data_IF_585502978575
#
_entry.id   IF_585502978575
#
_cell.length_a   1.000
_cell.length_b   1.000
_cell.length_c   1.000
_cell.angle_alpha   90.00
_cell.angle_beta   90.00
_cell.angle_gamma   90.00
#
_symmetry.space_group_name_H-M   'P 1'
#
loop_
_entity.id
_entity.type
_entity.pdbx_description
1 polymer ?
#
# COMPACT_ATOMS: atom_id res chain seq x y z
N UNK A 1 -16.72 -60.78 -34.17
CA UNK A 1 -16.29 -60.29 -32.62
C UNK A 1 -15.55 -58.91 -32.53
N UNK A 2 -16.20 -58.01 -32.37
CA UNK A 2 -16.14 -56.66 -32.13
C UNK A 2 -15.88 -56.48 -30.65
N UNK A 3 -14.91 -56.02 -30.33
CA UNK A 3 -14.22 -55.52 -29.05
C UNK A 3 -14.52 -53.78 -28.83
N UNK A 4 -15.64 -53.56 -28.28
CA UNK A 4 -15.93 -52.24 -27.54
C UNK A 4 -15.26 -52.30 -26.97
N UNK A 5 -14.24 -51.13 -27.20
CA UNK A 5 -13.46 -50.31 -25.85
C UNK A 5 -14.35 -49.39 -25.21
N UNK A 6 -15.20 -49.47 -23.72
CA UNK A 6 -15.62 -48.22 -23.17
C UNK A 6 -14.79 -47.56 -22.32
N UNK A 7 -13.95 -46.19 -22.96
CA UNK A 7 -13.31 -45.20 -22.56
C UNK A 7 -13.90 -44.54 -21.52
N UNK A 8 -14.34 -45.09 -20.54
CA UNK A 8 -14.82 -44.36 -18.97
C UNK A 8 -13.83 -42.74 -18.99
N UNK A 9 -13.92 -41.35 -19.73
CA UNK A 9 -13.66 -40.39 -19.40
C UNK A 9 -13.96 -40.41 -17.47
N UNK A 10 -13.13 -40.00 -16.68
CA UNK A 10 -13.13 -39.12 -15.32
C UNK A 10 -12.94 -38.22 -15.32
N UNK A 11 -14.04 -37.29 -15.45
CA UNK A 11 -14.41 -35.92 -15.41
C UNK A 11 -13.22 -35.63 -14.07
N UNK A 12 -12.23 -35.29 -13.53
CA UNK A 12 -12.09 -34.82 -12.75
C UNK A 12 -12.33 -33.40 -12.34
N UNK A 13 -13.65 -33.15 -11.80
CA UNK A 13 -14.49 -32.13 -11.54
C UNK A 13 -13.42 -31.64 -10.63
N UNK A 14 -12.69 -30.86 -10.61
CA UNK A 14 -11.99 -30.19 -9.21
C UNK A 14 -12.93 -29.33 -8.70
N UNK A 15 -13.18 -29.56 -7.74
CA UNK A 15 -14.38 -29.07 -6.48
C UNK A 15 -12.87 -28.33 -6.22
N UNK A 16 -12.63 -26.81 -6.29
CA UNK A 16 -12.17 -25.39 -5.64
C UNK A 16 -13.21 -25.51 -4.50
N UNK A 17 -12.64 -26.03 -3.24
CA UNK A 17 -13.22 -26.01 -2.24
C UNK A 17 -12.87 -24.40 -1.97
N UNK A 18 -14.00 -23.26 -2.35
CA UNK A 18 -13.82 -21.98 -2.17
C UNK A 18 -14.03 -21.31 -0.33
N UNK A 19 -12.75 -21.22 0.10
CA UNK A 19 -12.56 -21.25 1.09
C UNK A 19 -13.16 -20.09 1.41
N UNK A 20 -13.87 -20.11 2.75
CA UNK A 20 -14.93 -19.27 3.58
C UNK A 20 -13.81 -18.02 4.17
N UNK A 21 -12.48 -17.54 3.65
CA UNK A 21 -11.59 -17.10 4.36
C UNK A 21 -12.16 -15.98 5.16
N UNK A 22 -13.71 -14.87 4.76
CA UNK A 22 -13.70 -13.57 5.46
C UNK A 22 -14.23 -14.38 6.72
N UNK A 23 -14.91 -15.62 7.01
CA UNK A 23 -15.79 -15.85 8.12
C UNK A 23 -15.05 -16.81 8.91
N UNK A 24 -13.69 -17.64 8.79
CA UNK A 24 -12.99 -18.44 9.68
C UNK A 24 -12.68 -17.78 11.05
N UNK A 25 -13.15 -18.10 12.07
CA UNK A 25 -12.69 -17.45 13.26
C UNK A 25 -12.01 -18.33 13.73
N UNK A 26 -11.71 -19.60 13.63
CA UNK A 26 -10.68 -20.53 13.93
C UNK A 26 -9.19 -20.72 13.09
N UNK A 27 -9.42 -20.06 11.47
CA UNK A 27 -7.85 -19.82 11.46
C UNK A 27 -6.69 -19.58 12.35
N UNK A 28 -5.56 -19.79 11.99
CA UNK A 28 -4.35 -19.32 12.68
C UNK A 28 -4.39 -18.37 12.55
N UNK A 29 -3.68 -17.41 13.85
CA UNK A 29 -3.39 -16.11 13.63
C UNK A 29 -4.93 -15.05 14.24
N UNK A 30 -3.90 -13.58 14.10
CA UNK A 30 -5.07 -12.86 14.76
C UNK A 30 -5.83 -12.09 13.50
N UNK A 31 -6.85 -12.19 13.04
CA UNK A 31 -7.45 -11.29 12.41
C UNK A 31 -8.30 -10.02 12.21
N UNK A 32 -7.34 -9.18 11.23
CA UNK A 32 -8.58 -7.54 11.03
C UNK A 32 -9.02 -7.82 9.47
N UNK A 33 -10.11 -7.10 9.65
CA UNK A 33 -11.16 -6.63 8.47
C UNK A 33 -11.61 -5.42 8.65
N UNK A 34 -11.16 -4.55 7.69
CA UNK A 34 -11.08 -3.43 6.78
C UNK A 34 -12.05 -3.90 5.86
N UNK A 35 -13.64 -2.72 5.63
CA UNK A 35 -14.60 -2.21 4.64
C UNK A 35 -13.67 -0.95 3.81
N UNK A 36 -13.25 -0.63 2.61
CA UNK A 36 -12.69 0.12 2.05
C UNK A 36 -13.98 0.53 1.69
N UNK A 37 -14.85 -0.21 0.97
CA UNK A 37 -16.11 0.82 0.54
C UNK A 37 -17.41 0.90 1.19
N UNK A 38 -18.13 1.62 0.77
CA UNK A 38 -19.31 1.32 1.60
C UNK A 38 -20.44 0.49 1.38
N UNK A 39 -20.37 -0.57 0.36
CA UNK A 39 -20.85 -1.91 0.33
C UNK A 39 -19.61 -2.71 1.11
N UNK A 40 -20.14 -2.92 1.98
CA UNK A 40 -19.53 -3.81 3.25
C UNK A 40 -19.40 -5.16 2.77
N UNK A 41 -19.48 -5.56 0.86
CA UNK A 41 -19.68 -7.24 0.79
C UNK A 41 -18.10 -7.19 0.21
N UNK A 42 -17.08 -6.11 0.37
CA UNK A 42 -15.88 -6.13 -0.29
C UNK A 42 -15.18 -6.25 1.49
N UNK A 43 -14.01 -6.60 1.49
CA UNK A 43 -13.36 -7.31 2.13
C UNK A 43 -11.85 -6.87 2.16
N UNK A 44 -11.20 -6.35 3.30
CA UNK A 44 -9.47 -6.66 3.33
C UNK A 44 -9.20 -7.30 4.14
N UNK A 45 -8.79 -8.36 4.21
CA UNK A 45 -8.37 -9.12 5.00
C UNK A 45 -7.16 -9.00 5.62
N UNK A 46 -6.89 -9.13 6.56
CA UNK A 46 -5.51 -8.95 7.20
C UNK A 46 -4.85 -10.34 8.17
N UNK A 47 -4.49 -11.45 8.07
CA UNK A 47 -4.40 -12.12 9.00
C UNK A 47 -2.61 -12.01 9.45
N UNK A 48 -2.66 -11.78 11.08
CA UNK A 48 -1.32 -11.67 11.42
C UNK A 48 -0.75 -12.99 11.79
N UNK A 49 0.46 -13.15 11.31
CA UNK A 49 1.10 -14.50 11.99
C UNK A 49 2.53 -14.18 12.82
N UNK A 50 3.03 -14.86 13.97
CA UNK A 50 3.83 -14.63 14.37
C UNK A 50 4.44 -15.47 13.78
N UNK A 51 6.20 -15.01 12.87
CA UNK A 51 6.93 -16.32 12.84
C UNK A 51 8.11 -16.79 13.79
N UNK A 52 8.29 -15.89 14.64
CA UNK A 52 9.32 -15.94 15.03
C UNK A 52 9.43 -14.74 16.57
N UNK A 53 9.72 -15.98 17.33
CA UNK A 53 9.99 -14.99 19.35
C UNK A 53 11.15 -14.97 19.33
N UNK A 54 11.91 -13.76 19.46
CA UNK A 54 13.62 -13.47 19.81
C UNK A 54 13.04 -12.93 21.30
N UNK A 55 14.42 -13.13 22.56
CA UNK A 55 14.32 -12.77 23.44
C UNK A 55 13.74 -11.11 23.35
N UNK A 56 14.22 -10.21 22.50
CA UNK A 56 13.72 -9.16 22.47
C UNK A 56 12.84 -8.94 21.53
N UNK A 57 12.84 -9.52 20.93
CA UNK A 57 11.89 -9.23 19.11
C UNK A 57 11.00 -10.20 19.07
N UNK A 58 9.97 -9.84 18.51
CA UNK A 58 9.04 -10.90 17.72
C UNK A 58 9.15 -10.64 15.93
N UNK A 59 9.54 -11.40 15.01
CA UNK A 59 8.91 -10.96 13.81
C UNK A 59 7.76 -11.71 13.32
N UNK A 60 7.24 -10.63 12.93
CA UNK A 60 5.65 -10.98 12.15
C UNK A 60 5.54 -10.80 10.92
N UNK A 61 4.34 -11.58 10.00
CA UNK A 61 4.38 -11.54 8.93
C UNK A 61 2.70 -11.68 8.48
N UNK A 62 1.98 -11.10 7.56
CA UNK A 62 0.71 -10.81 7.45
C UNK A 62 0.64 -11.22 5.98
N UNK A 63 -0.62 -12.19 5.88
CA UNK A 63 -1.28 -12.20 4.92
C UNK A 63 -2.31 -11.22 4.44
N UNK A 64 -2.28 -10.54 3.49
CA UNK A 64 -3.47 -9.62 2.85
C UNK A 64 -4.21 -10.43 1.95
N UNK A 65 -5.91 -10.43 1.97
CA UNK A 65 -7.29 -10.53 1.32
C UNK A 65 -7.35 -9.41 0.88
N UNK A 66 -7.37 -9.60 -0.42
CA UNK A 66 -8.93 -8.39 -0.91
C UNK A 66 -9.98 -9.08 -1.62
N UNK A 67 -10.77 -9.30 -1.26
CA UNK A 67 -11.81 -9.98 -2.32
C UNK A 67 -13.47 -9.41 -1.89
N UNK A 68 -14.18 -10.42 -2.27
CA UNK A 68 -15.85 -9.69 -2.50
C UNK A 68 -16.12 -11.28 -1.17
N UNK A 69 -17.24 -10.96 -0.01
CA UNK A 69 -17.67 -11.87 0.19
C UNK A 69 -19.38 -11.98 -0.27
N UNK A 70 -19.50 -13.24 -0.55
CA UNK A 70 -20.58 -14.12 -1.59
C UNK A 70 -21.38 -14.98 -0.57
N UNK A 71 -22.42 -15.46 -0.86
CA UNK A 71 -23.36 -16.66 0.53
C UNK A 71 -22.86 -17.32 0.00
N UNK A 72 -22.27 -17.98 -0.86
CA UNK A 72 -22.00 -19.70 -1.42
C UNK A 72 -20.42 -19.48 -0.99
N UNK A 73 -19.42 -18.90 -1.35
CA UNK A 73 -18.01 -18.63 -1.10
C UNK A 73 -17.82 -16.87 -1.51
N UNK A 74 -16.10 -17.26 -1.01
CA UNK A 74 -15.70 -16.02 -1.23
C UNK A 74 -15.20 -15.64 -1.83
N UNK A 75 -15.14 -14.41 -2.98
CA UNK A 75 -14.70 -14.17 -3.88
C UNK A 75 -13.08 -13.44 -4.03
N UNK A 76 -11.73 -14.06 -3.98
CA UNK A 76 -10.68 -13.60 -3.20
C UNK A 76 -10.07 -13.08 -4.97
N UNK A 77 -9.99 -11.67 -5.21
CA UNK A 77 -9.11 -10.86 -6.31
C UNK A 77 -7.99 -10.72 -6.16
N UNK A 78 -7.11 -11.03 -5.41
CA UNK A 78 -6.09 -10.68 -5.01
C UNK A 78 -5.04 -10.84 -3.59
N UNK A 79 -4.23 -11.94 -3.47
CA UNK A 79 -3.83 -12.41 -2.04
C UNK A 79 -2.24 -11.73 -2.04
N UNK A 80 -1.42 -11.19 -1.03
CA UNK A 80 -0.36 -10.54 -0.66
C UNK A 80 0.54 -11.29 0.66
N UNK A 81 1.80 -11.99 0.88
CA UNK A 81 2.08 -11.58 1.51
C UNK A 81 3.28 -10.48 2.46
N UNK A 82 3.39 -9.73 3.49
CA UNK A 82 3.99 -9.16 3.62
C UNK A 82 5.11 -8.91 5.09
N UNK A 83 5.77 -8.50 5.58
CA UNK A 83 6.69 -8.71 6.18
C UNK A 83 5.95 -7.36 7.23
N UNK A 84 5.73 -7.43 8.22
CA UNK A 84 5.07 -6.49 9.65
C UNK A 84 5.85 -6.83 11.07
N UNK A 85 6.48 -5.81 11.50
CA UNK A 85 7.32 -5.42 12.66
C UNK A 85 6.53 -5.48 13.87
N UNK A 86 4.78 -5.18 13.69
CA UNK A 86 4.07 -4.70 14.89
C UNK A 86 2.76 -5.17 14.69
N UNK A 87 1.84 -5.60 14.92
CA UNK A 87 0.15 -6.50 14.68
C UNK A 87 -0.44 -5.13 15.02
N UNK A 88 -0.27 -4.12 16.14
CA UNK A 88 -0.92 -2.70 16.29
C UNK A 88 -0.97 -1.25 15.65
N UNK A 89 -2.44 -0.95 15.71
CA UNK A 89 -2.84 0.11 15.41
C UNK A 89 -2.22 0.49 13.47
N UNK A 90 -2.07 -0.33 12.68
CA UNK A 90 -1.30 -0.21 11.48
C UNK A 90 -2.13 0.03 10.15
N UNK A 91 -2.67 0.64 10.54
CA UNK A 91 -3.88 1.37 9.27
C UNK A 91 -4.39 2.94 9.59
N UNK A 92 -3.74 3.97 8.50
CA UNK A 92 -3.99 5.11 8.18
C UNK A 92 -5.20 4.91 7.25
N UNK A 93 -5.79 6.15 7.28
CA UNK A 93 -6.50 6.82 5.77
C UNK A 93 -6.47 8.33 5.60
N UNK A 94 -5.85 8.33 4.35
CA UNK A 94 -5.39 9.64 3.90
C UNK A 94 -5.64 9.54 2.42
N UNK A 95 -5.87 10.89 1.78
CA UNK A 95 -6.27 11.17 0.50
C UNK A 95 -5.03 11.59 -0.25
N UNK A 96 -3.92 10.17 -0.83
CA UNK A 96 -2.50 10.61 -1.15
C UNK A 96 -3.18 11.05 -2.39
N UNK A 97 -3.52 10.57 -3.04
CA UNK A 97 -3.70 11.09 -5.37
C UNK A 97 -4.87 12.21 -5.14
N UNK A 98 -5.44 13.18 -4.15
CA UNK A 98 -6.21 13.83 -4.34
C UNK A 98 -7.71 14.15 -5.46
N UNK A 99 -7.69 12.91 -5.10
CA UNK A 99 -9.10 12.26 -5.82
C UNK A 99 -10.62 12.25 -4.94
N UNK A 100 -10.38 13.09 -3.31
CA UNK A 100 -11.42 12.95 -2.45
C UNK A 100 -11.52 11.68 -1.80
N UNK A 101 -10.68 10.73 -1.89
CA UNK A 101 -11.02 9.68 -1.36
C UNK A 101 -10.43 9.39 -0.24
N UNK A 102 -10.68 8.49 0.89
CA UNK A 102 -9.19 8.11 1.75
C UNK A 102 -8.67 7.14 1.16
N UNK A 103 -7.04 6.88 0.87
CA UNK A 103 -6.73 5.46 0.70
C UNK A 103 -6.34 4.94 1.78
N UNK A 104 -5.60 3.70 1.89
CA UNK A 104 -5.33 2.89 2.87
C UNK A 104 -3.73 3.01 2.68
N UNK A 105 -3.30 2.90 4.35
CA UNK A 105 -1.68 3.41 4.84
C UNK A 105 -1.67 2.16 6.03
N UNK A 106 -0.98 1.15 5.04
CA UNK A 106 -0.56 0.30 5.75
C UNK A 106 0.68 0.13 6.28
N UNK A 107 0.81 0.03 7.71
CA UNK A 107 2.64 -0.01 8.48
C UNK A 107 2.62 -1.08 7.74
N UNK A 108 4.25 -1.24 7.93
CA UNK A 108 5.42 -2.14 7.06
C UNK A 108 6.32 -2.31 8.35
N UNK A 109 6.80 -1.24 8.36
CA UNK A 109 8.24 -1.96 9.08
C UNK A 109 8.79 -0.11 9.81
N UNK A 110 9.86 -0.45 10.82
CA UNK A 110 10.62 0.63 11.49
C UNK A 110 12.04 0.98 11.48
N UNK A 111 12.52 2.20 10.54
CA UNK A 111 14.08 2.08 11.32
C UNK A 111 14.50 3.46 12.21
N UNK A 112 15.51 3.78 11.96
CA UNK A 112 16.32 4.66 12.93
C UNK A 112 15.71 4.58 14.52
N UNK A 113 16.09 3.58 15.29
CA UNK A 113 15.27 3.35 16.51
C UNK A 113 13.90 3.49 16.91
N UNK A 114 13.29 3.24 15.44
CA UNK A 114 11.74 3.74 15.22
C UNK A 114 11.10 5.03 14.99
N UNK A 115 11.73 5.50 14.98
CA UNK A 115 11.83 6.99 14.18
C UNK A 115 11.08 7.25 13.06
N UNK A 116 11.91 6.21 12.03
CA UNK A 116 11.63 6.19 10.17
C UNK A 116 10.22 4.79 10.69
N UNK A 117 9.04 5.41 9.89
CA UNK A 117 8.04 4.24 9.41
C UNK A 117 7.69 4.18 8.36
N UNK A 118 7.67 3.08 7.59
CA UNK A 118 7.15 2.22 6.29
C UNK A 118 5.95 2.10 5.87
N UNK A 119 5.59 2.22 4.83
CA UNK A 119 4.56 1.68 5.01
C UNK A 119 3.50 1.58 3.28
N UNK A 120 2.47 0.32 3.01
CA UNK A 120 2.16 -0.16 1.75
C UNK A 120 0.88 1.31 1.78
N UNK A 121 0.77 1.64 0.15
CA UNK A 121 -0.46 2.58 0.08
C UNK A 121 -1.13 2.08 -1.04
N UNK A 122 -2.13 1.55 -0.79
CA UNK A 122 -2.84 1.24 -1.39
C UNK A 122 -4.27 2.03 -1.93
N UNK A 123 -4.47 2.45 -3.07
CA UNK A 123 -5.35 3.59 -3.71
C UNK A 123 -6.98 2.61 -3.57
N UNK A 124 -7.94 3.61 -3.02
CA UNK A 124 -9.01 3.01 -3.08
C UNK A 124 -10.18 3.74 -4.47
N UNK A 125 -10.28 2.85 -4.87
CA UNK A 125 -11.56 3.28 -6.08
C UNK A 125 -13.06 2.96 -5.96
N UNK A 126 -13.78 3.81 -5.15
CA UNK A 126 -14.99 3.31 -5.01
C UNK A 126 -15.95 2.85 -6.16
N UNK A 127 -15.47 3.63 -7.23
CA UNK A 127 -16.44 3.13 -8.91
C UNK A 127 -16.46 1.87 -9.23
N UNK A 128 -15.47 1.26 -9.26
CA UNK A 128 -14.72 0.08 -9.34
C UNK A 128 -14.51 -1.12 -8.95
N UNK A 129 -14.74 -0.41 -7.13
CA UNK A 129 -14.24 -1.44 -6.32
C UNK A 129 -12.90 -2.33 -6.00
N UNK A 130 -12.01 -1.41 -6.55
CA UNK A 130 -10.60 -1.55 -6.60
C UNK A 130 -9.82 -1.02 -5.42
N UNK A 131 -8.72 -1.93 -4.73
CA UNK A 131 -7.62 -1.55 -4.41
C UNK A 131 -6.49 -1.72 -4.78
N UNK A 132 -5.49 -0.33 -5.18
CA UNK A 132 -4.43 -0.66 -6.31
C UNK A 132 -3.33 -0.37 -5.55
N UNK A 133 -2.57 -1.37 -5.25
CA UNK A 133 -0.98 -0.92 -4.38
C UNK A 133 0.10 -0.54 -5.42
N UNK A 134 0.39 0.77 -4.37
CA UNK A 134 1.38 1.83 -5.11
C UNK A 134 3.28 0.66 -5.09
N UNK A 135 2.98 1.02 -6.00
CA UNK A 135 4.82 0.33 -5.99
C UNK A 135 6.16 1.26 -5.80
N UNK A 136 6.93 1.20 -4.30
CA UNK A 136 7.63 1.46 -4.07
C UNK A 136 7.40 2.48 -3.19
N UNK A 137 6.53 2.99 -2.66
CA UNK A 137 5.69 3.38 -1.66
C UNK A 137 6.16 3.38 -0.41
N UNK A 138 6.19 2.24 -0.33
CA UNK A 138 7.36 1.52 1.05
C UNK A 138 8.88 1.68 1.38
N UNK A 139 9.05 3.05 0.13
CA UNK A 139 10.55 2.94 0.15
C UNK A 139 10.80 4.57 0.49
N UNK A 140 9.42 5.35 1.05
CA UNK A 140 9.25 6.63 1.26
C UNK A 140 9.12 6.58 3.08
N UNK A 141 9.50 7.43 3.54
CA UNK A 141 10.10 7.61 5.22
C UNK A 141 9.00 8.50 5.67
N UNK A 142 8.42 7.98 6.53
CA UNK A 142 7.02 9.11 7.51
C UNK A 142 6.81 9.53 6.24
N UNK A 143 5.75 9.59 5.43
CA UNK A 143 4.77 9.49 4.51
C UNK A 143 3.92 10.37 4.97
N UNK A 144 3.67 11.74 4.32
CA UNK A 144 2.78 12.93 4.67
C UNK A 144 1.78 13.41 3.76
N UNK A 145 0.85 13.64 2.88
CA UNK A 145 0.18 14.20 1.70
C UNK A 145 0.25 15.74 2.46
N UNK A 146 0.56 17.29 1.50
CA UNK A 146 0.71 17.88 1.96
C UNK A 146 -0.40 18.68 0.87
N UNK A 147 -1.79 18.89 0.96
CA UNK A 147 -2.66 19.41 0.45
C UNK A 147 -2.58 20.49 -0.07
N UNK A 148 -1.83 21.41 0.28
CA UNK A 148 -1.92 22.53 -0.19
C UNK A 148 -0.78 22.79 -1.29
N UNK A 149 0.08 22.23 -1.61
CA UNK A 149 1.21 21.72 -2.72
C UNK A 149 0.90 20.49 -3.32
N UNK A 150 -0.25 19.71 -3.11
CA UNK A 150 -0.30 18.58 -3.48
C UNK A 150 0.92 17.41 -4.56
N UNK A 151 1.63 17.40 -2.72
CA UNK A 151 3.45 16.80 -2.66
C UNK A 151 2.78 15.77 -1.88
N UNK A 152 3.48 14.67 -1.66
CA UNK A 152 3.22 13.76 -0.75
C UNK A 152 5.12 14.46 0.21
N UNK A 153 5.22 14.62 1.34
CA UNK A 153 6.59 14.67 2.23
C UNK A 153 6.93 13.55 2.65
N UNK A 154 7.70 13.22 2.95
CA UNK A 154 8.62 12.48 3.19
C UNK A 154 9.77 13.32 4.41
N UNK A 155 9.58 12.43 5.96
CA UNK A 155 10.83 13.36 7.01
C UNK A 155 11.42 12.13 7.33
N UNK A 156 12.43 12.20 6.82
CA UNK A 156 13.60 11.39 7.23
C UNK A 156 14.09 11.45 8.76
N UNK A 157 14.67 10.60 9.36
CA UNK A 157 15.23 10.67 10.66
C UNK A 157 16.61 9.76 10.62
N UNK A 158 18.07 10.66 10.17
CA UNK A 158 19.13 9.52 10.06
C UNK A 158 20.34 10.61 10.90
N UNK A 159 20.21 11.39 11.66
CA UNK A 159 21.25 11.96 12.59
C UNK A 159 20.65 13.36 12.24
N UNK A 160 21.16 13.49 10.72
CA UNK A 160 20.35 15.07 10.75
C UNK A 160 19.13 14.56 10.09
N UNK A 161 17.70 15.37 10.40
CA UNK A 161 16.84 15.36 10.12
C UNK A 161 16.16 16.04 8.63
N UNK A 162 16.10 15.24 7.67
CA UNK A 162 15.73 15.48 6.43
C UNK A 162 14.51 15.69 5.64
N UNK A 163 13.80 15.94 4.10
CA UNK A 163 12.82 16.51 4.17
C UNK A 163 12.86 16.06 2.25
N UNK A 164 12.29 15.23 1.59
CA UNK A 164 12.37 15.26 0.97
C UNK A 164 10.77 14.87 -0.26
N UNK A 165 10.59 15.16 -1.49
CA UNK A 165 9.44 15.73 -1.81
C UNK A 165 8.90 14.52 -2.94
N UNK A 166 7.95 14.16 -2.60
CA UNK A 166 6.93 13.15 -4.36
C UNK A 166 6.15 13.41 -4.79
N UNK A 167 6.06 13.11 -5.85
CA UNK A 167 4.54 13.19 -6.53
C UNK A 167 4.34 11.90 -7.42
N UNK A 168 3.03 11.51 -7.08
CA UNK A 168 2.63 10.82 -8.36
C UNK A 168 3.02 10.69 -9.80
N UNK A 169 3.69 9.62 -10.63
CA UNK A 169 3.73 9.69 -12.08
C UNK A 169 2.90 8.78 -13.05
N UNK A 170 3.31 8.41 -13.63
CA UNK A 170 2.45 7.60 -14.44
C UNK A 170 2.04 6.07 -13.68
N UNK A 171 0.70 5.81 -13.74
CA UNK A 171 0.46 4.36 -13.00
C UNK A 171 1.09 4.48 -11.61
N UNK A 172 0.37 6.02 -11.10
CA UNK A 172 0.57 6.50 -9.50
C UNK A 172 2.21 5.67 -8.71
N UNK A 173 3.01 5.72 -9.73
CA UNK A 173 4.54 5.56 -9.21
C UNK A 173 5.23 6.65 -9.20
N UNK A 174 5.72 6.48 -7.36
CA UNK A 174 5.78 8.03 -6.92
C UNK A 174 7.26 8.51 -7.50
N UNK A 175 7.63 9.19 -7.35
CA UNK A 175 8.85 9.84 -8.12
C UNK A 175 9.54 11.21 -6.93
N UNK A 176 10.77 11.45 -7.43
CA UNK A 176 11.21 12.80 -6.83
C UNK A 176 11.26 13.63 -7.06
N UNK A 177 11.40 14.96 -6.18
CA UNK A 177 10.94 16.45 -6.68
C UNK A 177 11.77 17.40 -6.36
N UNK A 178 12.96 17.97 -6.64
CA UNK A 178 13.88 18.36 -6.10
C UNK A 178 15.14 17.61 -5.66
N UNK A 179 16.21 18.46 -4.82
CA UNK A 179 17.03 17.79 -3.73
C UNK A 179 16.47 17.24 -2.25
N UNK A 180 16.83 16.13 -1.73
CA UNK A 180 16.81 16.49 -0.09
C UNK A 180 17.09 18.01 0.67
N UNK A 181 16.52 17.95 1.80
CA UNK A 181 16.93 19.32 2.37
C UNK A 181 16.54 18.98 3.92
N UNK A 182 17.56 19.77 4.79
CA UNK A 182 17.50 19.58 6.19
C UNK A 182 16.42 20.28 6.96
N UNK A 183 16.12 19.52 8.12
CA UNK A 183 15.22 20.52 8.99
C UNK A 183 16.04 20.91 9.97
N UNK A 184 15.83 22.99 9.89
CA UNK A 184 16.63 23.57 10.39
C UNK A 184 15.19 24.20 11.81
N UNK A 185 15.88 24.70 12.60
CA UNK A 185 15.39 25.55 13.45
C UNK A 185 14.40 26.43 13.41
N UNK A 186 14.93 26.82 11.70
CA UNK A 186 14.06 28.52 11.41
C UNK A 186 13.17 28.11 10.12
N UNK A 187 13.18 26.69 9.57
CA UNK A 187 12.35 25.90 8.45
C UNK A 187 10.60 26.50 8.08
N UNK A 188 10.80 27.08 7.37
CA UNK A 188 9.52 27.54 6.77
C UNK A 188 9.12 26.27 5.82
N UNK A 189 8.62 25.11 6.12
CA UNK A 189 8.18 24.24 5.38
C UNK A 189 7.82 23.96 4.02
N UNK A 190 6.28 25.24 4.07
CA UNK A 190 5.44 25.60 3.03
C UNK A 190 6.21 26.63 1.99
N UNK A 191 7.17 27.32 2.54
CA UNK A 191 7.70 28.57 1.71
C UNK A 191 9.08 27.71 1.13
N UNK A 192 9.25 26.46 1.87
CA UNK A 192 10.49 25.59 1.15
C UNK A 192 9.86 24.73 -0.30
N UNK A 193 8.78 23.90 -0.01
CA UNK A 193 7.97 23.06 -1.02
C UNK A 193 7.49 24.41 -1.71
N UNK A 194 7.38 25.20 -1.85
CA UNK A 194 7.02 26.48 -3.02
C UNK A 194 7.66 26.93 -3.65
N UNK A 195 9.19 27.17 -2.92
CA UNK A 195 10.06 27.33 -3.91
C UNK A 195 10.69 26.38 -4.43
N UNK A 196 10.99 24.64 -4.13
CA UNK A 196 11.11 23.69 -4.72
C UNK A 196 9.95 23.75 -5.91
N UNK A 197 9.04 23.72 -6.19
CA UNK A 197 8.12 23.54 -7.20
C UNK A 197 8.58 24.70 -7.89
N UNK A 198 7.83 25.39 -7.93
CA UNK A 198 8.92 26.62 -9.00
C UNK A 198 9.88 26.58 -9.48
N UNK A 199 11.46 26.23 -9.29
CA UNK A 199 12.26 25.92 -10.00
C UNK A 199 12.00 24.48 -10.78
N UNK A 200 11.50 23.77 -10.34
CA UNK A 200 11.27 21.92 -10.58
C UNK A 200 10.35 22.93 -12.23
N UNK A 201 8.88 23.20 -12.11
CA UNK A 201 8.19 23.99 -13.11
C UNK A 201 9.02 24.51 -14.09
N UNK A 202 10.20 25.43 -13.83
CA UNK A 202 10.49 26.08 -14.69
C UNK A 202 11.79 25.06 -15.54
N UNK A 203 12.43 24.22 -14.70
CA UNK A 203 13.60 23.29 -15.62
C UNK A 203 12.86 22.65 -16.62
N UNK A 204 11.40 21.72 -16.07
CA UNK A 204 10.52 21.12 -17.39
C UNK A 204 10.07 21.85 -18.63
N UNK A 205 10.19 23.35 -17.94
CA UNK A 205 9.20 24.02 -19.23
C UNK A 205 10.16 24.32 -20.24
N UNK A 206 11.88 24.42 -20.00
CA UNK A 206 13.05 24.57 -20.52
C UNK A 206 13.51 23.51 -21.07
N UNK A 207 13.51 22.31 -20.73
CA UNK A 207 13.64 21.07 -21.26
C UNK A 207 12.60 20.42 -22.36
N UNK A 208 11.09 21.03 -22.31
CA UNK A 208 9.95 21.14 -23.34
C UNK A 208 10.48 21.92 -24.49
N UNK A 209 11.04 22.92 -24.46
CA UNK A 209 11.57 23.81 -25.09
C UNK A 209 12.55 23.39 -26.48
N UNK A 210 13.49 22.50 -25.51
CA UNK A 210 14.59 22.38 -26.08
C UNK A 210 14.89 21.15 -27.17
N UNK A 211 13.10 20.17 -26.53
CA UNK A 211 13.05 19.19 -27.28
C UNK A 211 12.10 19.05 -28.71
N UNK A 212 11.99 20.76 -28.87
CA UNK A 212 11.33 21.16 -30.25
C UNK A 212 11.89 21.40 -31.36
N UNK A 213 12.81 21.69 -30.55
CA UNK A 213 13.78 22.15 -31.72
C UNK A 213 14.89 21.03 -32.51
#
# INVERSE_FOLDING_TARGET
>A
MKLILLLCFISITNYSFAQKIFHQQKAKGKWQYIYPFVDKSYILAIQHLIIERKPFAEIYNANIYFGKSEPKANKIFWKENIDMRQITHNITYEDYNNDGIKDLLIFEDTGARGGNSFYNLYLVNPKNHTLTKVKDFDKIVNPSYNKKHKVIVSYGLTGTNYYQLYRFGKKYKPYEIGKPFDDTDNLDLDKKIAAILKITKTTEQKNKQLTHQ
#
